data_IF_485787528539
#
_entry.id   IF_485787528539
#
_cell.length_a   1.000
_cell.length_b   1.000
_cell.length_c   1.000
_cell.angle_alpha   90.00
_cell.angle_beta   90.00
_cell.angle_gamma   90.00
#
_symmetry.space_group_name_H-M   'P 1'
#
loop_
_entity.id
_entity.type
_entity.pdbx_description
1 polymer ?
#
# COMPACT_ATOMS: atom_id res chain seq x y z
N UNK A 1 28.39 16.45 10.04
CA UNK A 1 27.52 17.05 10.44
C UNK A 1 27.82 17.96 11.73
N UNK A 2 27.56 19.30 11.53
CA UNK A 2 27.64 20.17 12.87
C UNK A 2 26.10 20.20 13.16
N UNK A 3 25.34 20.05 13.98
CA UNK A 3 24.30 20.32 14.75
C UNK A 3 24.61 21.60 15.36
N UNK A 4 24.06 22.50 15.45
CA UNK A 4 23.62 23.97 16.36
C UNK A 4 22.77 23.54 17.60
N UNK A 5 23.01 23.37 18.57
CA UNK A 5 22.28 22.99 19.66
C UNK A 5 21.05 24.05 20.10
N UNK A 6 21.30 25.30 19.50
CA UNK A 6 19.95 26.23 19.92
C UNK A 6 18.84 25.73 19.07
N UNK A 7 19.03 25.69 17.89
CA UNK A 7 17.84 24.81 16.56
C UNK A 7 17.62 23.21 16.67
N UNK A 8 18.16 22.31 17.76
CA UNK A 8 18.10 20.91 18.04
C UNK A 8 17.07 20.74 19.15
N UNK A 9 16.59 19.34 18.74
CA UNK A 9 16.22 19.23 20.23
C UNK A 9 16.56 17.58 20.12
N UNK A 10 16.65 17.25 21.35
CA UNK A 10 17.72 16.08 21.53
C UNK A 10 16.82 15.10 22.46
N UNK A 11 16.02 13.61 22.23
CA UNK A 11 15.05 13.25 22.99
C UNK A 11 15.74 11.99 22.85
N UNK A 12 15.48 11.38 24.14
CA UNK A 12 15.89 9.72 24.44
C UNK A 12 14.85 9.46 24.71
N UNK A 13 14.53 8.10 23.51
CA UNK A 13 13.51 7.58 23.67
C UNK A 13 13.94 6.23 23.72
N UNK A 14 12.53 5.83 25.24
CA UNK A 14 13.29 3.95 25.09
C UNK A 14 11.76 2.90 25.07
N UNK A 15 12.16 1.93 24.65
CA UNK A 15 10.87 1.21 24.63
C UNK A 15 10.43 0.47 25.82
N UNK A 16 9.67 1.27 26.61
CA UNK A 16 9.72 0.78 28.31
C UNK A 16 10.86 0.92 28.87
N UNK A 17 10.57 2.12 30.02
CA UNK A 17 11.90 2.46 30.78
C UNK A 17 11.55 3.53 31.87
N UNK A 18 12.09 3.63 32.78
CA UNK A 18 12.22 4.38 33.78
C UNK A 18 13.32 5.48 33.17
N UNK A 19 13.42 6.58 33.33
CA UNK A 19 14.55 7.34 33.31
C UNK A 19 15.21 7.40 34.56
N UNK A 20 16.58 7.58 33.99
CA UNK A 20 17.47 7.65 35.59
C UNK A 20 17.35 8.81 36.31
N UNK A 21 18.11 9.07 37.44
CA UNK A 21 17.55 10.00 37.82
C UNK A 21 18.62 11.45 37.35
N UNK A 22 19.52 11.54 36.77
CA UNK A 22 20.02 12.34 35.89
C UNK A 22 18.84 12.82 34.71
N UNK A 23 18.65 11.53 33.88
CA UNK A 23 17.74 12.14 33.22
C UNK A 23 16.19 12.94 33.26
N UNK A 24 15.80 12.21 34.32
CA UNK A 24 14.71 13.02 34.98
C UNK A 24 14.61 14.50 35.33
N UNK A 25 16.68 15.54 35.92
CA UNK A 25 16.46 16.22 36.00
C UNK A 25 16.75 16.99 35.02
N UNK A 26 17.69 16.06 33.80
CA UNK A 26 17.68 17.16 32.73
C UNK A 26 16.09 17.81 31.73
N UNK A 27 15.25 16.58 31.48
CA UNK A 27 13.91 16.59 31.36
C UNK A 27 13.16 17.42 31.84
N UNK A 28 13.25 17.92 33.14
CA UNK A 28 12.75 19.20 33.62
C UNK A 28 13.49 20.49 33.79
N UNK A 29 14.77 20.86 33.43
CA UNK A 29 15.62 21.59 33.02
C UNK A 29 15.86 22.40 32.09
N UNK A 30 14.48 23.66 32.23
CA UNK A 30 14.04 23.83 30.86
C UNK A 30 14.80 25.56 31.06
N UNK A 31 14.97 26.32 32.18
CA UNK A 31 15.86 27.15 32.41
C UNK A 31 17.42 26.87 32.56
N UNK A 32 18.23 27.52 31.86
CA UNK A 32 19.68 28.29 32.08
C UNK A 32 19.81 28.06 33.19
N UNK A 33 19.45 28.53 34.36
CA UNK A 33 19.80 28.08 35.52
C UNK A 33 19.43 26.62 36.46
N UNK A 34 18.93 25.76 36.07
CA UNK A 34 18.71 24.91 36.01
C UNK A 34 19.40 23.62 35.18
N UNK A 35 19.71 24.15 33.85
CA UNK A 35 20.74 23.46 32.76
C UNK A 35 21.99 23.43 33.54
N UNK A 36 22.79 24.65 34.22
CA UNK A 36 23.54 24.73 35.11
C UNK A 36 23.62 24.23 36.44
N UNK A 37 22.59 23.81 37.34
CA UNK A 37 22.76 22.97 38.25
C UNK A 37 23.09 21.08 37.57
N UNK A 38 22.30 21.13 36.62
CA UNK A 38 22.52 19.85 36.27
C UNK A 38 24.14 19.60 35.38
N UNK A 39 24.70 20.44 34.77
CA UNK A 39 25.69 20.34 34.33
C UNK A 39 26.72 20.10 35.17
N UNK A 40 26.49 21.09 36.27
CA UNK A 40 27.59 20.78 37.60
C UNK A 40 27.29 19.64 38.19
N UNK A 41 26.39 18.70 38.28
CA UNK A 41 26.18 17.43 38.91
C UNK A 41 26.58 16.69 37.54
N UNK A 42 26.76 16.56 36.41
CA UNK A 42 27.33 15.80 35.54
C UNK A 42 29.01 15.96 36.02
N UNK A 43 29.44 17.05 35.45
CA UNK A 43 30.68 17.55 35.77
C UNK A 43 31.71 16.04 37.17
N UNK A 44 30.57 16.30 37.92
CA UNK A 44 30.83 15.97 39.51
C UNK A 44 31.13 14.33 39.24
N UNK A 45 30.07 13.84 38.59
CA UNK A 45 29.73 12.52 38.47
C UNK A 45 30.84 12.21 37.66
N UNK A 46 31.64 12.74 36.30
CA UNK A 46 32.73 12.71 35.44
C UNK A 46 34.24 12.19 36.46
N UNK A 47 34.05 13.54 37.29
CA UNK A 47 35.47 13.67 37.83
C UNK A 47 35.76 12.42 39.25
N UNK A 48 34.28 12.12 39.49
CA UNK A 48 34.43 10.72 40.67
C UNK A 48 34.40 9.63 40.02
N UNK A 49 34.50 9.71 38.57
CA UNK A 49 34.82 8.21 37.87
C UNK A 49 35.74 7.50 37.19
N UNK A 50 36.13 6.50 37.27
CA UNK A 50 36.93 5.99 36.83
C UNK A 50 37.46 5.99 35.10
N UNK A 51 38.60 6.36 35.14
CA UNK A 51 39.08 6.92 33.73
C UNK A 51 39.22 5.76 32.88
N UNK A 52 38.83 4.40 33.30
CA UNK A 52 39.12 3.32 32.15
C UNK A 52 37.56 3.18 31.13
N UNK A 53 36.74 3.75 31.85
CA UNK A 53 35.39 3.34 30.88
C UNK A 53 34.72 3.88 29.68
N UNK A 54 34.57 3.23 28.89
CA UNK A 54 34.28 3.29 27.47
C UNK A 54 33.53 4.88 27.14
N UNK A 55 33.29 5.24 27.63
CA UNK A 55 31.50 6.21 27.59
C UNK A 55 32.61 7.48 28.26
N UNK A 56 33.60 7.68 28.78
CA UNK A 56 34.45 8.51 29.62
C UNK A 56 34.88 9.41 28.38
N UNK A 57 35.80 9.33 27.57
CA UNK A 57 36.05 10.03 25.96
C UNK A 57 34.87 11.11 25.56
N UNK A 58 33.59 10.22 25.34
CA UNK A 58 31.81 11.06 24.88
C UNK A 58 31.74 12.31 25.95
N UNK A 59 31.80 11.52 27.69
CA UNK A 59 31.25 13.35 27.79
C UNK A 59 32.42 13.88 28.33
N UNK A 60 33.57 14.10 28.24
CA UNK A 60 34.70 14.43 28.30
C UNK A 60 35.01 15.65 26.63
N UNK A 61 34.54 14.92 25.93
CA UNK A 61 34.34 16.23 24.88
C UNK A 61 33.01 16.70 24.67
N UNK A 62 32.29 16.57 25.64
CA UNK A 62 30.81 17.29 25.50
C UNK A 62 31.08 18.23 26.51
N UNK A 63 31.82 17.98 27.51
CA UNK A 63 31.94 19.33 28.58
C UNK A 63 33.50 20.00 28.13
N UNK A 64 34.03 19.44 27.27
CA UNK A 64 35.04 20.49 26.17
C UNK A 64 34.46 21.81 25.51
N UNK A 65 33.09 21.17 25.11
CA UNK A 65 32.21 22.00 24.14
C UNK A 65 31.81 23.46 24.73
N UNK A 66 31.97 23.29 26.06
CA UNK A 66 31.61 24.86 26.75
C UNK A 66 30.62 24.67 27.65
N UNK A 67 30.16 25.51 28.79
CA UNK A 67 28.98 25.52 29.59
C UNK A 67 27.94 26.14 28.66
N UNK A 68 28.12 26.68 27.90
CA UNK A 68 26.65 27.53 26.64
C UNK A 68 26.51 26.35 26.07
N UNK A 69 27.43 26.01 25.28
CA UNK A 69 26.94 24.57 24.22
C UNK A 69 25.99 23.39 25.42
N UNK A 70 26.51 23.41 26.59
CA UNK A 70 26.24 22.29 26.95
C UNK A 70 24.65 22.53 28.16
N UNK A 71 24.46 23.72 28.61
CA UNK A 71 23.70 24.21 28.86
C UNK A 71 22.20 23.95 27.86
N UNK A 72 22.52 24.52 26.69
CA UNK A 72 21.63 24.63 25.53
C UNK A 72 21.39 22.76 25.02
N UNK A 73 22.49 22.27 25.08
CA UNK A 73 21.79 20.74 24.70
C UNK A 73 21.13 20.67 26.20
N UNK A 74 21.27 20.24 27.63
CA UNK A 74 20.45 19.99 29.03
C UNK A 74 19.08 20.68 28.47
N UNK A 75 19.03 21.95 28.13
CA UNK A 75 17.83 22.48 28.42
C UNK A 75 16.47 22.05 27.07
N UNK A 76 17.36 21.16 26.18
CA UNK A 76 16.76 20.44 25.23
C UNK A 76 16.48 19.69 25.29
N UNK A 77 16.80 18.11 25.86
CA UNK A 77 17.03 17.19 26.35
C UNK A 77 15.58 16.73 26.89
N UNK A 78 15.03 15.96 26.16
CA UNK A 78 13.71 15.20 26.77
C UNK A 78 13.90 14.09 27.00
N UNK A 79 13.19 12.93 27.44
CA UNK A 79 12.76 11.71 28.19
C UNK A 79 11.63 11.71 27.14
N UNK A 80 11.39 10.17 26.78
CA UNK A 80 10.14 9.74 25.87
C UNK A 80 10.34 7.77 26.02
N UNK A 81 9.23 7.84 26.57
CA UNK A 81 8.89 6.29 27.02
C UNK A 81 7.70 5.92 26.30
N UNK A 82 7.02 4.89 25.60
CA UNK A 82 5.94 4.69 25.13
C UNK A 82 6.06 3.00 25.11
N UNK A 83 5.02 2.34 25.91
CA UNK A 83 5.03 0.97 26.06
C UNK A 83 4.79 0.25 24.37
N UNK A 84 3.73 1.15 23.47
CA UNK A 84 3.78 0.89 21.75
C UNK A 84 4.23 1.78 21.24
N UNK A 85 5.88 1.83 20.69
CA UNK A 85 6.02 2.97 20.20
C UNK A 85 5.37 3.36 18.32
N UNK A 86 4.67 2.25 18.23
CA UNK A 86 4.19 2.39 16.94
C UNK A 86 2.72 2.99 16.99
N UNK A 87 2.03 2.58 17.98
CA UNK A 87 0.62 3.18 18.47
C UNK A 87 0.38 4.43 17.74
N UNK A 88 1.41 5.81 17.65
CA UNK A 88 0.92 7.25 17.19
C UNK A 88 0.92 7.01 15.83
N UNK A 89 2.10 5.95 15.01
CA UNK A 89 1.41 6.01 14.09
C UNK A 89 0.49 4.85 13.21
N UNK A 90 -0.18 4.27 14.34
CA UNK A 90 -1.17 3.69 13.26
C UNK A 90 -2.57 4.81 13.94
N UNK A 91 -2.88 5.53 14.57
CA UNK A 91 -3.47 6.32 14.96
C UNK A 91 -3.70 7.51 13.55
N UNK A 92 -2.12 8.08 13.73
CA UNK A 92 -2.61 8.53 12.40
C UNK A 92 -2.42 8.37 10.86
N UNK A 93 -2.78 6.74 10.13
CA UNK A 93 -2.63 5.65 9.48
C UNK A 93 -4.12 5.06 9.93
N UNK A 94 -4.88 5.54 10.24
CA UNK A 94 -6.35 4.64 10.69
C UNK A 94 -6.84 4.75 9.26
N UNK A 95 -7.14 5.07 8.43
CA UNK A 95 -7.50 5.09 6.88
C UNK A 95 -6.97 3.78 6.39
N UNK A 96 -6.11 3.26 6.72
CA UNK A 96 -5.63 1.89 6.05
C UNK A 96 -6.05 0.87 7.37
N UNK A 97 -6.00 -0.38 6.46
CA UNK A 97 -6.07 -1.91 7.03
C UNK A 97 -5.19 -2.05 8.41
N UNK A 98 -5.05 -2.55 9.69
CA UNK A 98 -3.96 -2.22 10.52
C UNK A 98 -2.69 -3.38 10.47
N UNK A 99 -3.43 -4.26 9.39
CA UNK A 99 -2.37 -5.63 9.52
C UNK A 99 -1.23 -4.98 8.11
N UNK A 100 -1.50 -3.92 7.56
CA UNK A 100 -0.87 -3.33 6.98
C UNK A 100 -0.19 -2.43 6.95
N UNK A 101 -0.50 -1.39 7.81
CA UNK A 101 0.28 -0.54 8.84
C UNK A 101 1.55 -1.52 9.58
N UNK A 102 0.89 -1.96 10.17
CA UNK A 102 2.15 -3.13 10.88
C UNK A 102 3.31 -3.54 9.90
N UNK A 103 2.78 -4.25 8.62
CA UNK A 103 3.88 -4.72 7.87
C UNK A 103 4.71 -3.24 7.25
N UNK A 104 4.47 -2.36 7.36
CA UNK A 104 4.63 -0.95 6.63
C UNK A 104 5.70 -0.51 8.01
N UNK A 105 5.65 -0.87 8.96
CA UNK A 105 6.45 -0.06 10.54
C UNK A 105 7.42 -1.32 10.15
N UNK A 106 7.46 -2.45 10.00
CA UNK A 106 8.23 -3.77 9.90
C UNK A 106 9.23 -3.20 8.70
N UNK A 107 9.11 -3.41 7.64
CA UNK A 107 9.43 -2.79 6.42
C UNK A 107 10.09 -1.45 6.54
N UNK A 108 9.77 -0.19 7.79
CA UNK A 108 10.93 0.80 7.64
C UNK A 108 11.79 0.72 8.82
N UNK A 109 11.34 -0.09 9.58
CA UNK A 109 12.47 -0.41 10.95
C UNK A 109 13.35 -1.78 10.05
N UNK A 110 13.01 -2.22 9.49
CA UNK A 110 14.09 -2.93 8.81
C UNK A 110 15.38 -2.20 7.76
N UNK A 111 14.48 -1.61 7.31
CA UNK A 111 15.41 -0.68 6.11
C UNK A 111 16.29 0.07 6.99
N UNK A 112 15.73 1.07 7.67
CA UNK A 112 16.36 1.43 9.03
C UNK A 112 17.81 1.02 9.70
N UNK A 113 17.16 -0.26 9.69
CA UNK A 113 18.76 -1.21 10.98
C UNK A 113 19.65 -1.60 9.66
N UNK A 114 19.46 -2.03 8.39
CA UNK A 114 20.05 -2.65 7.65
C UNK A 114 20.95 -1.84 7.45
N UNK A 115 20.75 0.03 7.04
CA UNK A 115 21.25 0.85 6.55
C UNK A 115 22.33 1.53 7.50
N UNK A 116 21.89 1.13 9.09
CA UNK A 116 23.19 1.67 10.12
C UNK A 116 23.84 0.49 10.11
N UNK A 117 24.05 -0.84 9.75
CA UNK A 117 24.44 -1.97 9.72
C UNK A 117 25.70 -1.80 8.74
N UNK A 118 25.23 -1.14 7.54
CA UNK A 118 26.04 -0.82 6.44
C UNK A 118 26.61 0.67 7.00
N UNK A 119 26.10 1.28 7.14
CA UNK A 119 27.10 2.02 7.62
C UNK A 119 28.32 2.12 9.03
N UNK A 120 28.19 1.25 9.28
CA UNK A 120 28.58 0.66 10.22
C UNK A 120 29.74 0.31 9.76
N UNK A 121 29.40 -0.58 9.27
CA UNK A 121 30.41 -1.94 8.25
C UNK A 121 31.41 -1.05 7.55
N UNK A 122 31.17 0.46 6.71
CA UNK A 122 31.75 1.17 6.12
C UNK A 122 32.59 1.96 6.81
N UNK A 123 32.39 2.20 8.19
CA UNK A 123 33.43 3.14 8.96
C UNK A 123 32.46 4.56 8.55
N UNK A 124 31.61 4.52 8.24
CA UNK A 124 30.61 5.86 7.82
C UNK A 124 30.39 6.10 9.24
N UNK A 125 30.27 7.81 8.96
CA UNK A 125 28.97 8.55 9.79
C UNK A 125 27.47 8.23 9.83
N UNK A 126 27.24 7.31 11.35
CA UNK A 126 26.59 6.47 12.09
C UNK A 126 25.18 7.52 11.98
N UNK A 127 24.49 7.90 10.83
CA UNK A 127 23.87 9.43 11.00
C UNK A 127 23.00 8.92 9.50
N UNK A 128 21.13 8.88 9.98
CA UNK A 128 20.39 8.65 8.68
C UNK A 128 19.88 9.89 8.64
N UNK A 129 19.81 10.56 7.12
CA UNK A 129 19.33 11.87 7.23
C UNK A 129 17.37 11.65 7.02
N UNK A 130 16.52 12.15 7.87
CA UNK A 130 15.18 12.07 7.62
C UNK A 130 15.10 12.68 6.15
N UNK A 131 15.59 12.78 5.54
CA UNK A 131 14.90 13.38 3.73
C UNK A 131 15.74 12.15 3.18
N UNK A 132 16.35 11.50 2.90
CA UNK A 132 17.05 10.57 2.46
C UNK A 132 16.35 9.31 2.99
N UNK A 133 16.01 9.26 4.36
CA UNK A 133 15.49 7.98 4.72
C UNK A 133 13.57 7.92 3.91
N UNK A 134 13.38 8.86 3.96
CA UNK A 134 11.74 9.43 3.63
C UNK A 134 11.95 8.95 2.54
N UNK A 135 12.98 9.32 1.04
CA UNK A 135 12.96 8.90 -0.59
C UNK A 135 13.23 7.37 -0.56
N UNK A 136 13.90 6.61 0.04
CA UNK A 136 14.69 5.44 0.46
C UNK A 136 13.06 4.46 0.77
N UNK A 137 12.58 5.10 1.94
CA UNK A 137 11.52 4.55 2.28
C UNK A 137 9.66 4.75 1.40
N UNK A 138 10.00 5.86 0.26
CA UNK A 138 8.94 6.22 -0.22
C UNK A 138 9.03 4.98 -1.42
N UNK A 139 10.55 4.99 -1.48
CA UNK A 139 11.05 3.72 -2.62
C UNK A 139 10.96 2.60 -2.16
N UNK A 140 11.15 2.18 -1.34
CA UNK A 140 10.61 0.71 -1.03
C UNK A 140 9.00 0.91 -0.81
N UNK A 141 8.25 1.59 -0.27
CA UNK A 141 6.77 1.48 -0.06
C UNK A 141 6.64 1.05 -1.95
N UNK A 142 7.04 1.94 -2.78
CA UNK A 142 6.30 1.48 -4.29
C UNK A 142 6.68 0.85 -4.85
N UNK A 143 8.24 -0.12 -4.25
CA UNK A 143 8.53 -0.98 -5.18
C UNK A 143 7.91 -2.47 -4.30
N UNK A 144 7.96 -2.20 -3.33
CA UNK A 144 7.31 -3.27 -2.56
C UNK A 144 5.50 -3.35 -2.28
N UNK A 145 4.93 -2.52 -3.30
CA UNK A 145 3.35 -2.28 -3.55
C UNK A 145 2.89 -3.46 -2.41
N UNK A 146 2.75 -3.31 -1.44
CA UNK A 146 2.01 -4.59 -0.10
C UNK A 146 0.10 -5.33 -0.89
N UNK A 147 0.69 -5.20 -2.23
CA UNK A 147 0.12 -6.31 -2.84
C UNK A 147 0.12 -5.53 -4.55
N UNK A 148 0.79 -5.64 -5.45
CA UNK A 148 0.69 -5.32 -6.71
C UNK A 148 -0.28 -6.19 -7.52
N UNK A 149 -1.05 -6.98 -6.93
CA UNK A 149 -2.12 -8.11 -7.06
C UNK A 149 -3.31 -7.51 -5.91
N UNK A 150 -4.56 -7.49 -6.62
CA UNK A 150 -5.99 -7.41 -6.27
C UNK A 150 -6.19 -8.51 -5.89
N UNK A 151 -6.21 -9.24 -4.56
CA UNK A 151 -6.46 -10.48 -4.18
C UNK A 151 -7.94 -10.74 -4.60
N UNK A 152 -8.43 -12.06 -4.97
CA UNK A 152 -9.85 -12.55 -4.79
C UNK A 152 -10.35 -12.34 -3.48
N UNK A 153 -11.45 -11.61 -3.73
CA UNK A 153 -12.23 -10.96 -2.03
C UNK A 153 -13.20 -12.30 -1.79
N UNK A 154 -13.74 -13.29 -2.99
CA UNK A 154 -14.36 -14.33 -2.46
C UNK A 154 -13.92 -15.72 -3.02
N UNK A 155 -14.53 -16.77 -2.64
CA UNK A 155 -14.11 -17.63 -2.98
C UNK A 155 -15.35 -18.49 -4.24
N UNK A 156 -14.49 -18.94 -5.24
CA UNK A 156 -15.56 -19.50 -6.71
C UNK A 156 -16.81 -20.19 -6.01
N UNK A 157 -17.80 -19.73 -6.88
CA UNK A 157 -18.94 -20.25 -6.29
C UNK A 157 -19.13 -21.97 -7.17
N UNK A 158 -19.76 -22.18 -6.51
CA UNK A 158 -20.05 -23.74 -6.72
C UNK A 158 -20.85 -24.18 -7.88
N UNK A 159 -20.37 -25.15 -8.38
CA UNK A 159 -21.59 -25.80 -9.68
C UNK A 159 -23.07 -25.43 -9.82
N UNK A 160 -23.82 -25.48 -8.44
CA UNK A 160 -25.25 -25.52 -8.32
C UNK A 160 -25.24 -23.74 -8.60
N UNK A 161 -24.95 -23.15 -8.08
CA UNK A 161 -24.94 -21.38 -8.34
C UNK A 161 -24.34 -21.40 -9.57
N UNK A 162 -23.48 -21.50 -10.14
CA UNK A 162 -23.25 -21.59 -11.84
C UNK A 162 -24.63 -22.43 -12.86
N UNK A 163 -25.13 -23.06 -12.37
CA UNK A 163 -26.31 -23.51 -12.72
C UNK A 163 -27.45 -23.06 -12.76
N UNK A 164 -27.50 -22.44 -12.02
CA UNK A 164 -28.59 -21.41 -11.43
C UNK A 164 -28.36 -20.59 -11.85
N UNK A 165 -27.45 -19.51 -12.25
CA UNK A 165 -27.22 -18.50 -13.14
C UNK A 165 -27.43 -18.79 -14.54
N UNK A 166 -26.65 -19.96 -15.13
CA UNK A 166 -26.89 -20.20 -16.52
C UNK A 166 -28.43 -20.55 -16.31
N UNK A 167 -29.39 -21.05 -15.89
CA UNK A 167 -30.70 -21.26 -16.00
C UNK A 167 -31.75 -20.22 -16.44
N UNK A 168 -30.97 -18.92 -14.75
CA UNK A 168 -31.81 -17.95 -14.93
C UNK A 168 -31.49 -16.87 -16.03
N UNK A 169 -30.63 -17.21 -16.93
CA UNK A 169 -30.66 -16.59 -18.35
C UNK A 169 -30.33 -14.82 -17.85
N UNK A 170 -29.92 -14.57 -17.39
CA UNK A 170 -29.23 -12.87 -17.53
C UNK A 170 -28.73 -12.51 -18.55
N UNK A 171 -28.88 -11.36 -18.86
CA UNK A 171 -28.54 -10.40 -20.88
C UNK A 171 -27.08 -11.12 -20.72
N UNK A 172 -26.05 -11.24 -20.50
CA UNK A 172 -25.12 -11.62 -21.16
C UNK A 172 -25.46 -12.71 -21.52
N UNK A 173 -25.67 -13.60 -20.59
CA UNK A 173 -25.56 -15.28 -21.19
C UNK A 173 -26.44 -15.21 -22.45
N UNK A 174 -27.61 -14.73 -22.46
CA UNK A 174 -28.76 -14.43 -23.36
C UNK A 174 -27.71 -14.37 -25.02
N UNK A 175 -27.25 -13.39 -24.30
CA UNK A 175 -26.11 -12.85 -25.66
C UNK A 175 -24.99 -13.56 -26.25
N UNK A 176 -24.79 -14.64 -25.51
CA UNK A 176 -24.00 -15.49 -25.41
C UNK A 176 -24.22 -16.86 -25.84
N UNK A 177 -25.79 -17.27 -25.59
CA UNK A 177 -26.44 -17.91 -26.23
C UNK A 177 -26.99 -17.48 -27.60
N UNK A 178 -27.01 -16.20 -27.65
CA UNK A 178 -27.27 -15.88 -29.42
C UNK A 178 -25.98 -16.24 -30.33
N UNK A 179 -24.88 -16.03 -29.83
CA UNK A 179 -23.53 -16.44 -30.28
C UNK A 179 -23.16 -17.49 -30.45
N UNK A 180 -24.20 -18.40 -30.28
CA UNK A 180 -23.98 -19.89 -29.53
C UNK A 180 -22.83 -20.51 -29.04
N UNK A 181 -22.35 -19.51 -27.47
CA UNK A 181 -21.30 -20.03 -27.14
C UNK A 181 -21.46 -21.43 -26.67
N UNK A 182 -20.68 -22.44 -26.52
CA UNK A 182 -20.68 -23.65 -26.00
C UNK A 182 -20.98 -23.53 -24.21
N UNK A 183 -21.78 -25.02 -23.61
CA UNK A 183 -21.74 -24.66 -22.33
C UNK A 183 -20.54 -24.56 -21.41
N UNK A 184 -19.18 -24.85 -21.70
CA UNK A 184 -18.13 -24.86 -20.75
C UNK A 184 -17.96 -23.26 -20.95
N UNK A 185 -17.98 -22.49 -22.07
CA UNK A 185 -17.48 -20.84 -22.42
C UNK A 185 -18.71 -20.25 -21.17
N UNK A 186 -20.30 -20.65 -21.32
CA UNK A 186 -21.18 -20.12 -20.41
C UNK A 186 -21.07 -20.41 -18.63
N UNK A 187 -20.19 -21.67 -18.24
CA UNK A 187 -19.90 -21.91 -17.16
C UNK A 187 -18.61 -21.15 -16.82
N UNK A 188 -18.02 -20.64 -17.73
CA UNK A 188 -16.40 -19.97 -17.32
C UNK A 188 -16.88 -18.41 -17.29
N UNK A 189 -18.15 -17.86 -18.32
CA UNK A 189 -18.59 -16.27 -18.16
C UNK A 189 -19.13 -16.32 -16.97
N UNK A 190 -20.44 -17.65 -16.52
CA UNK A 190 -20.98 -17.18 -15.25
C UNK A 190 -19.98 -17.13 -13.96
N UNK A 191 -19.40 -18.30 -13.79
CA UNK A 191 -18.15 -18.08 -12.90
C UNK A 191 -17.80 -16.44 -12.50
N UNK A 192 -17.33 -15.98 -13.77
CA UNK A 192 -16.15 -14.85 -13.63
C UNK A 192 -16.85 -13.52 -13.85
N UNK A 193 -18.24 -13.42 -13.94
CA UNK A 193 -19.06 -12.58 -13.86
C UNK A 193 -19.55 -12.31 -12.19
N UNK A 194 -19.70 -13.86 -11.48
CA UNK A 194 -20.45 -13.61 -10.33
C UNK A 194 -18.88 -13.49 -9.26
N UNK A 195 -17.50 -13.29 -9.91
CA UNK A 195 -16.67 -13.29 -8.99
C UNK A 195 -16.10 -11.87 -9.36
N UNK A 196 -16.42 -11.30 -9.84
CA UNK A 196 -15.90 -9.96 -10.75
C UNK A 196 -17.07 -9.09 -9.80
N UNK A 197 -18.19 -9.24 -9.86
CA UNK A 197 -19.15 -9.06 -9.17
C UNK A 197 -19.41 -8.29 -7.87
N UNK A 198 -19.07 -9.55 -7.08
CA UNK A 198 -18.82 -9.77 -5.53
C UNK A 198 -17.64 -8.74 -5.26
N UNK A 199 -15.96 -9.08 -6.01
CA UNK A 199 -15.21 -8.35 -5.86
C UNK A 199 -15.18 -6.73 -5.84
N UNK A 200 -15.76 -6.22 -7.27
CA UNK A 200 -16.28 -4.61 -7.03
C UNK A 200 -16.98 -4.26 -6.20
N UNK A 201 -17.74 -5.39 -5.76
CA UNK A 201 -18.80 -4.65 -4.58
C UNK A 201 -17.69 -4.50 -2.99
N UNK A 202 -17.22 -5.23 -2.93
CA UNK A 202 -16.29 -5.68 -1.59
C UNK A 202 -15.18 -4.92 -1.66
N UNK A 203 -14.33 -4.38 -2.50
CA UNK A 203 -13.46 -3.31 -2.81
C UNK A 203 -13.81 -1.73 -2.94
N UNK A 204 -15.15 -1.92 -3.51
CA UNK A 204 -15.68 -0.32 -2.94
C UNK A 204 -16.25 -0.42 -1.23
N UNK A 205 -16.76 -1.50 -0.50
CA UNK A 205 -16.70 -1.42 0.41
C UNK A 205 -15.95 -1.20 1.50
N UNK A 206 -14.58 -2.08 1.09
CA UNK A 206 -13.45 -1.92 1.49
C UNK A 206 -12.50 -0.33 1.68
N UNK A 207 -13.10 0.23 0.74
CA UNK A 207 -12.35 1.39 0.09
C UNK A 207 -10.96 1.27 -0.48
N UNK A 208 -10.62 -0.09 -0.40
CA UNK A 208 -9.63 -0.62 -1.74
C UNK A 208 -9.31 -0.39 -2.75
N UNK A 209 -10.65 0.08 -3.67
CA UNK A 209 -10.33 0.87 -4.73
C UNK A 209 -10.84 2.07 -4.91
N UNK A 210 -10.47 3.56 -5.51
CA UNK A 210 -11.35 4.63 -5.89
C UNK A 210 -12.38 4.70 -6.69
N UNK A 211 -13.77 4.85 -6.39
CA UNK A 211 -14.79 4.72 -6.81
C UNK A 211 -14.90 5.29 -8.71
N UNK A 212 -14.02 5.92 -8.99
CA UNK A 212 -14.02 6.54 -10.28
C UNK A 212 -13.17 5.59 -11.18
N UNK A 213 -11.93 4.72 -10.45
CA UNK A 213 -11.67 3.55 -11.08
C UNK A 213 -12.11 2.45 -12.00
N UNK A 214 -13.36 2.45 -11.46
CA UNK A 214 -13.96 0.83 -12.39
C UNK A 214 -14.40 1.86 -13.15
N UNK A 215 -14.82 3.04 -13.28
CA UNK A 215 -15.78 3.64 -14.63
C UNK A 215 -14.04 4.07 -15.60
N UNK A 216 -13.40 4.48 -15.10
CA UNK A 216 -12.02 4.38 -16.12
C UNK A 216 -12.02 2.87 -17.09
N UNK A 217 -11.44 2.18 -16.06
CA UNK A 217 -11.44 0.77 -16.61
C UNK A 217 -13.00 0.51 -17.16
N UNK A 218 -13.85 0.54 -17.29
CA UNK A 218 -15.22 0.35 -17.91
C UNK A 218 -14.80 0.85 -19.14
N UNK A 219 -14.51 1.99 -19.44
CA UNK A 219 -14.50 3.30 -20.65
C UNK A 219 -13.16 2.57 -21.30
N UNK A 220 -12.10 2.12 -20.82
CA UNK A 220 -11.17 1.31 -21.63
C UNK A 220 -11.51 -0.01 -22.02
N UNK A 221 -12.71 -1.14 -21.38
CA UNK A 221 -12.65 -1.94 -21.48
C UNK A 221 -13.94 -2.07 -23.10
N UNK A 222 -14.53 -0.89 -23.21
CA UNK A 222 -16.06 -0.19 -24.07
C UNK A 222 -14.80 -0.37 -25.06
N UNK A 223 -13.98 0.69 -25.08
CA UNK A 223 -13.48 0.70 -26.39
C UNK A 223 -12.47 -0.44 -26.99
N UNK A 224 -12.04 -1.04 -25.75
CA UNK A 224 -11.08 -2.33 -26.69
C UNK A 224 -11.83 -3.42 -27.47
N UNK A 225 -13.66 -3.19 -26.49
CA UNK A 225 -14.19 -4.49 -26.78
C UNK A 225 -14.59 -3.76 -29.05
N UNK A 226 -14.78 -2.59 -29.08
CA UNK A 226 -14.88 -1.95 -30.24
C UNK A 226 -13.70 -2.33 -31.36
N UNK A 227 -12.98 -1.59 -30.80
CA UNK A 227 -11.48 -2.17 -31.50
C UNK A 227 -11.44 -3.75 -31.85
N UNK A 228 -11.78 -4.51 -31.06
CA UNK A 228 -11.85 -6.27 -31.57
C UNK A 228 -12.52 -6.47 -32.30
N UNK A 229 -14.49 -6.29 -32.03
CA UNK A 229 -15.49 -6.27 -33.25
C UNK A 229 -14.72 -5.70 -34.62
N UNK A 230 -14.28 -4.53 -34.35
CA UNK A 230 -14.06 -3.91 -35.63
C UNK A 230 -12.70 -4.98 -36.47
N UNK A 231 -11.64 -5.29 -35.80
CA UNK A 231 -10.84 -5.84 -36.41
C UNK A 231 -11.07 -7.47 -36.66
N UNK A 232 -12.32 -8.18 -35.87
CA UNK A 232 -13.07 -9.60 -36.38
C UNK A 232 -13.54 -9.17 -37.72
N UNK A 233 -14.36 -8.22 -37.99
CA UNK A 233 -15.36 -7.91 -38.94
C UNK A 233 -14.41 -7.57 -40.03
N UNK A 234 -13.75 -6.81 -39.98
CA UNK A 234 -12.56 -6.62 -41.50
C UNK A 234 -11.66 -7.89 -41.86
N UNK A 235 -11.17 -8.48 -40.85
CA UNK A 235 -10.00 -10.10 -41.20
C UNK A 235 -10.88 -11.32 -41.05
N UNK A 236 -12.32 -11.34 -40.82
CA UNK A 236 -13.04 -12.55 -40.49
C UNK A 236 -14.43 -12.23 -41.36
N UNK A 237 -14.61 -12.03 -43.03
CA UNK A 237 -15.68 -11.45 -42.86
C UNK A 237 -16.91 -12.94 -43.20
N UNK A 238 -15.74 -13.81 -43.74
CA UNK A 238 -16.45 -14.94 -44.27
C UNK A 238 -17.19 -15.81 -42.57
N UNK A 239 -16.60 -15.59 -41.89
CA UNK A 239 -17.77 -16.28 -40.58
C UNK A 239 -19.14 -15.52 -40.33
N UNK A 240 -19.79 -16.93 -39.93
CA UNK A 240 -21.42 -16.62 -39.54
C UNK A 240 -21.18 -15.56 -38.16
N UNK A 241 -22.15 -14.87 -37.85
CA UNK A 241 -22.59 -13.96 -37.54
C UNK A 241 -22.47 -14.26 -35.92
N UNK A 242 -22.87 -15.86 -35.46
CA UNK A 242 -22.69 -16.66 -34.43
C UNK A 242 -21.03 -16.64 -33.87
N UNK A 243 -20.53 -17.08 -34.51
CA UNK A 243 -19.03 -17.41 -34.71
C UNK A 243 -17.89 -16.29 -34.73
N UNK A 244 -18.42 -14.55 -35.12
CA UNK A 244 -17.72 -13.70 -34.83
C UNK A 244 -17.68 -13.24 -33.75
N UNK A 245 -19.26 -13.55 -33.23
CA UNK A 245 -19.28 -13.05 -31.89
C UNK A 245 -18.76 -13.97 -30.93
N UNK A 246 -18.58 -15.43 -30.86
CA UNK A 246 -17.51 -15.99 -30.31
C UNK A 246 -16.13 -15.73 -30.54
N UNK A 247 -15.68 -14.86 -31.80
CA UNK A 247 -14.77 -14.36 -31.73
C UNK A 247 -14.06 -13.48 -30.67
N UNK A 248 -14.95 -12.71 -30.98
CA UNK A 248 -14.66 -11.77 -30.15
C UNK A 248 -15.20 -11.95 -28.59
N UNK A 249 -15.70 -12.72 -28.38
CA UNK A 249 -15.66 -12.87 -26.74
C UNK A 249 -13.86 -12.96 -26.73
N UNK A 250 -13.69 -14.56 -27.59
CA UNK A 250 -12.28 -14.80 -26.70
C UNK A 250 -11.45 -14.04 -27.18
N UNK A 251 -11.20 -13.28 -27.59
CA UNK A 251 -10.35 -11.88 -28.10
C UNK A 251 -10.51 -11.20 -26.67
N UNK A 252 -11.32 -10.47 -26.29
CA UNK A 252 -11.45 -10.00 -25.06
C UNK A 252 -11.89 -10.87 -23.97
N UNK A 253 -11.33 -12.18 -23.82
CA UNK A 253 -11.12 -12.73 -22.51
C UNK A 253 -9.65 -12.82 -22.50
N UNK A 254 -8.77 -12.25 -23.39
CA UNK A 254 -7.39 -12.59 -23.08
C UNK A 254 -6.85 -11.17 -23.03
N UNK A 255 -7.78 -10.34 -22.44
CA UNK A 255 -7.38 -8.85 -22.66
C UNK A 255 -7.13 -8.49 -20.64
N UNK A 256 -5.89 -8.08 -20.76
CA UNK A 256 -5.29 -7.77 -19.64
C UNK A 256 -5.08 -6.42 -19.45
N UNK A 257 -5.70 -6.14 -18.67
CA UNK A 257 -5.52 -4.43 -17.87
C UNK A 257 -5.38 -3.93 -15.97
N UNK A 258 -4.36 -3.70 -15.72
CA UNK A 258 -4.31 -3.20 -14.31
C UNK A 258 -5.59 -2.16 -13.61
N UNK A 259 -5.93 -2.47 -12.74
CA UNK A 259 -6.42 -1.03 -12.53
C UNK A 259 -5.84 -0.50 -10.92
N UNK A 260 -6.03 0.68 -10.96
CA UNK A 260 -5.10 1.26 -10.41
C UNK A 260 -3.40 1.01 -9.99
N UNK A 261 -3.23 0.65 -11.62
CA UNK A 261 -1.44 -0.33 -11.58
C UNK A 261 -1.35 -1.82 -10.82
N UNK A 262 -2.52 -1.95 -10.15
CA UNK A 262 -2.62 -3.43 -9.69
C UNK A 262 -2.60 -4.33 -10.39
N UNK A 263 -2.39 -4.96 -10.52
CA UNK A 263 -2.86 -6.62 -11.27
C UNK A 263 -4.21 -7.13 -11.09
N UNK A 264 -4.96 -7.69 -11.78
CA UNK A 264 -6.14 -8.24 -11.31
C UNK A 264 -6.14 -9.58 -11.32
N UNK A 265 -7.08 -10.64 -10.57
CA UNK A 265 -7.57 -11.97 -10.69
C UNK A 265 -7.72 -12.29 -12.00
N UNK A 266 -7.35 -13.43 -12.71
CA UNK A 266 -7.52 -13.92 -14.07
C UNK A 266 -9.39 -14.08 -14.46
N UNK A 267 -9.64 -13.90 -13.74
CA UNK A 267 -10.77 -13.93 -13.96
C UNK A 267 -12.10 -12.62 -14.11
N UNK A 268 -11.00 -11.12 -13.98
CA UNK A 268 -11.52 -9.92 -13.34
C UNK A 268 -11.98 -9.13 -14.94
N UNK A 269 -11.58 -9.50 -15.86
CA UNK A 269 -11.55 -8.72 -16.84
C UNK A 269 -12.76 -9.38 -17.74
N UNK A 270 -12.41 -10.35 -17.53
CA UNK A 270 -13.75 -11.38 -18.07
C UNK A 270 -14.69 -11.28 -17.97
N UNK A 271 -15.15 -11.58 -16.35
CA UNK A 271 -16.32 -10.65 -15.79
C UNK A 271 -16.59 -9.63 -16.25
N UNK A 272 -15.96 -8.74 -16.08
CA UNK A 272 -15.84 -7.41 -16.13
C UNK A 272 -16.38 -6.60 -17.57
N UNK A 273 -16.06 -7.58 -18.69
CA UNK A 273 -17.04 -7.58 -19.86
C UNK A 273 -17.87 -8.00 -20.08
N UNK A 274 -18.75 -8.95 -19.00
CA UNK A 274 -20.08 -9.35 -18.96
C UNK A 274 -20.62 -8.57 -18.17
N UNK A 275 -19.79 -8.09 -17.52
CA UNK A 275 -20.73 -7.15 -16.66
C UNK A 275 -21.16 -5.67 -17.47
N UNK A 276 -19.99 -5.60 -18.39
CA UNK A 276 -20.45 -4.03 -19.45
C UNK A 276 -21.70 -4.65 -20.51
N UNK A 277 -21.51 -6.17 -21.02
CA UNK A 277 -22.58 -7.24 -22.16
C UNK A 277 -23.94 -6.66 -20.70
N UNK A 278 -24.13 -7.44 -19.68
CA UNK A 278 -25.37 -7.46 -18.65
C UNK A 278 -25.78 -5.89 -18.50
N UNK A 279 -25.18 -4.64 -18.39
CA UNK A 279 -25.13 -3.15 -18.52
C UNK A 279 -25.68 -3.01 -20.17
N UNK A 280 -25.76 -3.91 -21.17
CA UNK A 280 -26.16 -3.34 -22.64
C UNK A 280 -25.36 -1.98 -23.36
N UNK A 281 -23.47 -2.06 -22.62
CA UNK A 281 -22.85 -1.14 -22.98
C UNK A 281 -21.64 -1.66 -23.97
N UNK A 282 -21.98 -2.76 -24.41
CA UNK A 282 -21.39 -3.69 -25.57
C UNK A 282 -22.05 -4.75 -25.80
N UNK A 283 -21.74 -5.42 -26.45
CA UNK A 283 -22.67 -6.84 -26.69
C UNK A 283 -21.84 -7.78 -27.82
N UNK A 284 -22.12 -9.20 -27.42
CA UNK A 284 -21.35 -10.33 -28.27
C UNK A 284 -22.01 -10.31 -29.69
N UNK A 285 -22.99 -9.99 -29.96
CA UNK A 285 -23.59 -10.58 -30.92
C UNK A 285 -23.93 -8.92 -32.19
N UNK A 286 -23.78 -8.58 -33.09
CA UNK A 286 -23.43 -7.26 -34.10
C UNK A 286 -25.07 -6.41 -33.56
N UNK A 287 -25.85 -7.15 -33.63
CA UNK A 287 -27.32 -6.78 -33.84
C UNK A 287 -28.08 -6.85 -32.42
N UNK A 288 -26.56 -7.02 -30.83
CA UNK A 288 -27.39 -7.02 -30.08
C UNK A 288 -28.39 -5.81 -29.19
N UNK A 289 -28.51 -4.68 -29.45
CA UNK A 289 -29.40 -3.56 -29.48
C UNK A 289 -30.60 -4.32 -30.00
N UNK A 290 -30.28 -4.72 -30.97
CA UNK A 290 -32.19 -5.22 -31.58
C UNK A 290 -32.35 -6.41 -31.03
N UNK A 291 -31.47 -7.10 -30.66
CA UNK A 291 -31.87 -8.76 -30.42
C UNK A 291 -32.27 -8.51 -28.60
N UNK A 292 -31.86 -7.38 -28.67
CA UNK A 292 -32.13 -7.42 -26.47
C UNK A 292 -32.29 -6.35 -26.13
N UNK A 293 -33.39 -5.64 -26.81
CA UNK A 293 -34.46 -4.22 -26.45
C UNK A 293 -34.18 -3.48 -24.57
N UNK A 294 -34.18 -2.19 -24.97
CA UNK A 294 -34.48 -2.14 -23.09
C UNK A 294 -36.04 -2.64 -23.09
N UNK A 295 -36.15 -3.04 -22.22
CA UNK A 295 -37.80 -3.39 -20.69
C UNK A 295 -38.32 -1.91 -20.95
#
# INVERSE_FOLDING_TARGET
MKIDPNGARFRYYVSEGKPGSLMTEMDKATTNAEATKVLKKIRKQFDDCDKEVAWQPHLGRFLAAGDVVCCAIVERCSFQSEADPLRSIRDRMNFMPPAAIDELCAGAIGLARNWMDDLIRQEQSRAILAVDFRRKFSAFVRRHNFSNALNPAIEPPDDRAIDAAIRGEPLFVRQLKAVEAPQDMLVIAVSDYMRTTADKVKWADDGTIYGDSFVELDDQLVRKHSLVSLEIDDTNPQLDVPARGRSIYWACSKVTLPLEGQSLPGYFISGAFNCLAQGRRIGWHRDYETLFPPE
#
